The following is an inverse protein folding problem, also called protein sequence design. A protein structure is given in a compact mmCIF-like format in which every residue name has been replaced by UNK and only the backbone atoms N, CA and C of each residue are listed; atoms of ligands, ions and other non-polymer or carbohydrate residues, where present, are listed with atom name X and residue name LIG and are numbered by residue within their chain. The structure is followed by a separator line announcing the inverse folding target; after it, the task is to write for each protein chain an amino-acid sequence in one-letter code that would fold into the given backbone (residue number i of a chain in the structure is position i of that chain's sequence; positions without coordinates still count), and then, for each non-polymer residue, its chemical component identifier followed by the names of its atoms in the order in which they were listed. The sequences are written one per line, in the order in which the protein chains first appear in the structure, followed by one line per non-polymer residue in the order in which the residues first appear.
data_IF_373472550099
#
_entry.id   IF_373472550099
#
_cell.length_a   1.000
_cell.length_b   1.000
_cell.length_c   1.000
_cell.angle_alpha   90.00
_cell.angle_beta   90.00
_cell.angle_gamma   90.00
#
_symmetry.space_group_name_H-M   'P 1'
#
loop_
_entity.id
_entity.type
_entity.pdbx_description
1 polymer ?
#
# COMPACT_ATOMS: atom_id res chain seq x y z
N UNK A 1 -3.43 -0.38 23.26
CA UNK A 1 -4.56 -0.69 22.38
C UNK A 1 -4.40 -2.31 22.28
N UNK A 2 -5.31 -2.88 23.17
CA UNK A 2 -5.79 -3.96 23.43
C UNK A 2 -5.26 -5.45 22.88
N UNK A 3 -4.37 -6.36 22.78
CA UNK A 3 -4.16 -7.40 22.45
C UNK A 3 -5.43 -8.26 21.41
N UNK A 4 -5.93 -8.20 22.10
CA UNK A 4 -7.54 -8.75 21.95
C UNK A 4 -7.94 -8.39 20.34
N UNK A 5 -7.99 -6.91 20.40
CA UNK A 5 -8.54 -5.96 19.47
C UNK A 5 -7.38 -6.41 18.26
N UNK A 6 -6.30 -6.22 18.45
CA UNK A 6 -5.16 -6.65 17.21
C UNK A 6 -5.37 -7.78 16.83
N UNK A 7 -5.59 -8.87 17.52
CA UNK A 7 -5.93 -10.12 17.20
C UNK A 7 -7.09 -10.21 15.91
N UNK A 8 -8.11 -9.95 16.94
CA UNK A 8 -9.26 -9.89 15.97
C UNK A 8 -9.04 -9.09 14.39
N UNK A 9 -8.52 -7.94 14.51
CA UNK A 9 -8.50 -7.45 13.36
C UNK A 9 -7.67 -7.86 11.92
N UNK A 10 -6.73 -8.55 12.71
CA UNK A 10 -5.72 -9.40 12.17
C UNK A 10 -6.48 -10.74 11.37
N UNK A 11 -7.05 -11.65 12.08
CA UNK A 11 -7.88 -12.39 11.37
C UNK A 11 -9.00 -12.07 10.43
N UNK A 12 -10.00 -11.00 10.69
CA UNK A 12 -10.46 -10.21 9.60
C UNK A 12 -9.92 -9.67 8.78
N UNK A 13 -8.75 -9.30 8.60
CA UNK A 13 -8.09 -8.94 7.62
C UNK A 13 -7.54 -10.16 6.83
N UNK A 14 -6.85 -11.50 7.18
CA UNK A 14 -6.55 -12.42 6.33
C UNK A 14 -7.62 -13.33 6.24
N UNK A 15 -8.74 -13.05 6.75
CA UNK A 15 -10.18 -13.70 5.80
C UNK A 15 -10.60 -12.90 5.16
N UNK A 16 -10.26 -11.49 5.06
CA UNK A 16 -10.88 -10.83 3.91
C UNK A 16 -9.76 -10.96 2.90
N UNK A 17 -8.45 -10.77 2.68
CA UNK A 17 -8.12 -11.27 1.71
C UNK A 17 -8.10 -12.21 0.92
N UNK A 18 -8.36 -13.55 2.10
CA UNK A 18 -8.85 -14.68 1.52
C UNK A 18 -9.89 -14.84 0.55
N UNK A 19 -10.74 -13.83 0.72
CA UNK A 19 -12.40 -14.01 0.42
C UNK A 19 -12.04 -13.23 -1.48
N UNK A 20 -11.58 -11.99 -1.31
CA UNK A 20 -10.85 -11.65 -2.53
C UNK A 20 -10.29 -11.75 -3.66
N UNK A 21 -9.42 -13.08 -3.03
CA UNK A 21 -8.59 -13.85 -3.89
C UNK A 21 -9.90 -14.59 -5.03
N UNK A 22 -11.16 -15.16 -4.11
CA UNK A 22 -12.22 -16.12 -4.12
C UNK A 22 -13.26 -15.77 -5.32
N UNK A 23 -13.82 -14.40 -4.68
CA UNK A 23 -14.80 -14.12 -5.40
C UNK A 23 -15.08 -12.28 -5.16
N UNK A 24 -15.67 -11.82 -6.24
CA UNK A 24 -15.79 -9.99 -6.30
C UNK A 24 -16.44 -9.69 -4.60
N UNK A 25 -15.82 -8.68 -4.39
CA UNK A 25 -15.47 -7.86 -3.02
C UNK A 25 -16.92 -7.45 -2.60
N UNK A 26 -17.78 -6.72 -3.62
CA UNK A 26 -19.35 -6.70 -3.32
C UNK A 26 -20.18 -8.02 -3.16
N UNK A 27 -19.86 -9.12 -3.46
CA UNK A 27 -20.50 -10.54 -2.96
C UNK A 27 -20.10 -11.15 -1.98
N UNK A 28 -18.66 -10.57 -1.52
CA UNK A 28 -19.00 -11.14 0.50
C UNK A 28 -19.68 -10.36 1.47
N UNK A 29 -20.34 -11.43 1.99
CA UNK A 29 -21.47 -11.01 2.90
C UNK A 29 -20.27 -10.99 4.58
N UNK A 30 -21.15 -10.02 5.61
CA UNK A 30 -20.11 -10.33 6.94
C UNK A 30 -20.87 -11.89 7.21
N UNK A 31 -21.31 -12.22 7.05
CA UNK A 31 -21.46 -13.77 7.38
C UNK A 31 -20.50 -14.87 7.08
N UNK A 32 -20.38 -14.71 5.63
CA UNK A 32 -18.95 -15.44 5.04
C UNK A 32 -17.40 -15.01 6.20
N UNK A 33 -17.47 -13.79 5.97
CA UNK A 33 -16.01 -13.42 6.18
C UNK A 33 -15.90 -13.83 8.04
N UNK A 34 -17.11 -13.68 8.54
CA UNK A 34 -16.94 -13.81 10.50
C UNK A 34 -16.72 -15.21 10.32
N UNK A 35 -17.28 -16.32 9.65
CA UNK A 35 -17.19 -17.58 9.56
C UNK A 35 -15.59 -18.11 9.33
N UNK A 36 -14.78 -17.01 8.20
CA UNK A 36 -13.79 -17.44 7.23
C UNK A 36 -12.44 -17.05 8.77
N UNK A 37 -12.95 -15.95 9.35
CA UNK A 37 -11.87 -15.38 10.57
C UNK A 37 -12.04 -15.99 11.72
N UNK A 38 -13.35 -16.74 11.68
CA UNK A 38 -13.40 -17.38 13.41
C UNK A 38 -14.18 -16.55 14.01
N UNK A 39 -15.20 -15.54 14.26
CA UNK A 39 -15.45 -14.58 15.32
C UNK A 39 -17.13 -14.87 14.52
N UNK A 40 -17.92 -14.18 15.88
CA UNK A 40 -19.13 -13.69 15.39
C UNK A 40 -19.25 -12.23 14.93
N UNK A 41 -20.07 -12.23 14.69
CA UNK A 41 -21.18 -10.85 13.84
C UNK A 41 -21.19 -9.84 15.06
N UNK A 42 -21.37 -10.35 16.06
CA UNK A 42 -21.19 -8.99 17.24
C UNK A 42 -20.18 -8.47 17.07
N UNK A 43 -18.97 -9.51 17.27
CA UNK A 43 -17.51 -9.25 17.13
C UNK A 43 -17.08 -8.30 16.07
N UNK A 44 -17.57 -8.51 15.11
CA UNK A 44 -17.01 -7.70 13.74
C UNK A 44 -18.07 -6.33 13.87
N UNK A 45 -18.83 -6.38 14.24
CA UNK A 45 -19.67 -4.76 14.37
C UNK A 45 -18.95 -4.21 15.68
N UNK A 46 -18.52 -4.68 16.34
CA UNK A 46 -17.85 -3.91 17.37
C UNK A 46 -16.68 -3.14 16.66
N UNK A 47 -16.04 -4.15 15.82
CA UNK A 47 -15.15 -3.36 15.20
C UNK A 47 -14.81 -2.38 13.89
N UNK A 48 -15.97 -3.02 13.17
CA UNK A 48 -16.33 -2.13 11.90
C UNK A 48 -17.60 -1.99 11.74
N UNK A 49 -18.00 -0.81 11.60
CA UNK A 49 -20.10 -0.38 11.36
C UNK A 49 -20.18 -0.82 10.36
N UNK A 50 -19.51 -0.98 8.69
CA UNK A 50 -20.33 -1.99 7.87
C UNK A 50 -18.90 -2.75 7.52
N UNK A 51 -19.55 -3.50 6.22
CA UNK A 51 -18.22 -3.91 5.27
C UNK A 51 -17.24 -3.29 4.23
N UNK A 52 -17.84 -2.45 3.73
CA UNK A 52 -17.17 -0.83 3.34
C UNK A 52 -16.08 -0.42 4.66
N UNK A 53 -16.14 -0.14 5.54
CA UNK A 53 -15.72 0.17 6.64
C UNK A 53 -14.55 -1.08 7.00
N UNK A 54 -14.60 -2.58 6.92
CA UNK A 54 -13.75 -3.34 6.65
C UNK A 54 -12.91 -3.44 5.68
N UNK A 55 -13.23 -3.35 4.39
CA UNK A 55 -12.82 -3.33 3.02
C UNK A 55 -11.95 -1.65 3.21
N UNK A 56 -12.18 -1.02 3.93
CA UNK A 56 -11.51 0.37 4.43
C UNK A 56 -9.93 0.65 5.06
N UNK A 57 -10.25 -0.31 5.95
CA UNK A 57 -9.36 -1.14 7.22
C UNK A 57 -8.45 -1.79 6.44
N UNK A 58 -9.23 -2.63 5.58
CA UNK A 58 -8.12 -3.69 4.96
C UNK A 58 -7.21 -3.12 4.03
N UNK A 59 -7.45 -1.97 2.98
CA UNK A 59 -6.78 -0.88 2.41
C UNK A 59 -5.54 -0.52 3.06
N UNK A 60 -6.00 0.27 4.27
CA UNK A 60 -5.56 1.48 5.14
C UNK A 60 -4.14 0.01 5.97
N UNK A 61 -4.26 -0.69 6.25
CA UNK A 61 -3.59 -1.85 6.73
C UNK A 61 -2.33 -2.19 5.55
N UNK A 62 -2.20 -1.92 4.48
CA UNK A 62 -1.81 -2.34 3.53
C UNK A 62 -0.51 -0.84 3.19
N UNK A 63 -1.56 -0.19 3.08
CA UNK A 63 -0.76 1.03 2.16
C UNK A 63 -0.33 1.92 3.29
N UNK A 64 -0.80 2.46 4.67
CA UNK A 64 -0.48 3.28 5.45
C UNK A 64 0.87 3.11 5.20
N UNK A 65 1.44 2.33 5.58
CA UNK A 65 3.51 2.67 6.10
C UNK A 65 4.11 3.33 4.85
N UNK A 66 3.47 2.68 3.46
CA UNK A 66 3.95 3.27 2.37
C UNK A 66 3.95 5.23 2.28
N UNK A 67 2.52 4.86 2.87
CA UNK A 67 1.96 6.54 2.45
C UNK A 67 2.63 7.75 3.49
N UNK A 68 2.96 7.02 5.04
CA UNK A 68 3.83 7.69 6.22
C UNK A 68 5.23 7.81 5.30
N UNK A 69 5.97 7.35 4.83
CA UNK A 69 7.06 7.18 4.31
C UNK A 69 6.60 8.18 3.00
N UNK A 70 5.89 8.61 2.00
CA UNK A 70 5.46 9.51 1.02
C UNK A 70 5.65 11.12 1.59
N UNK A 71 5.00 11.11 2.82
CA UNK A 71 4.61 12.27 3.17
C UNK A 71 5.58 13.29 4.02
N UNK A 72 6.80 12.35 3.88
CA UNK A 72 8.17 12.91 4.15
C UNK A 72 9.61 13.33 2.95
N UNK A 73 9.06 12.91 1.78
CA UNK A 73 10.08 12.97 1.22
C UNK A 73 10.01 14.36 0.15
N UNK A 74 11.54 14.80 0.34
CA UNK A 74 11.29 15.94 0.01
C UNK A 74 12.12 15.84 -1.86
N UNK A 75 11.54 16.28 -2.49
CA UNK A 75 11.89 16.51 -3.74
C UNK A 75 13.46 16.41 -4.52
N UNK A 76 13.83 17.83 -3.85
CA UNK A 76 15.69 18.16 -4.13
C UNK A 76 16.26 17.08 -3.80
N UNK A 77 15.83 16.34 -2.70
CA UNK A 77 16.75 15.11 -2.17
C UNK A 77 16.76 13.96 -2.49
N UNK A 78 15.80 13.78 -3.19
CA UNK A 78 15.29 12.15 -3.86
C UNK A 78 16.10 12.92 -5.32
N UNK A 79 16.17 14.02 -5.98
CA UNK A 79 17.19 14.50 -7.30
C UNK A 79 18.36 14.02 -7.06
N UNK A 80 18.90 14.37 -5.58
CA UNK A 80 20.76 14.19 -5.47
C UNK A 80 20.52 12.65 -5.03
N UNK A 81 20.28 11.90 -4.47
CA UNK A 81 20.13 11.01 -3.80
C UNK A 81 18.90 9.93 -3.50
N UNK A 82 18.28 8.88 -4.88
CA UNK A 82 16.98 8.55 -4.00
C UNK A 82 17.17 7.12 -2.95
N UNK A 83 18.07 6.39 -2.61
CA UNK A 83 18.44 5.55 -2.10
C UNK A 83 17.77 5.13 -0.52
N UNK A 84 17.73 6.44 -0.15
CA UNK A 84 17.58 6.18 1.70
C UNK A 84 15.75 6.24 1.29
N UNK A 85 15.42 6.47 0.54
CA UNK A 85 13.84 6.57 0.28
C UNK A 85 13.29 4.95 -0.37
N UNK A 86 14.08 4.73 -1.67
CA UNK A 86 14.29 3.19 -1.73
C UNK A 86 14.46 2.04 -0.62
N UNK A 87 15.43 2.23 -0.02
CA UNK A 87 16.04 1.29 0.91
C UNK A 87 14.14 1.59 2.19
N UNK A 88 13.57 2.58 2.19
CA UNK A 88 12.58 3.13 3.25
C UNK A 88 11.48 1.88 3.19
N UNK A 89 11.59 2.16 1.33
CA UNK A 89 10.27 1.86 0.97
C UNK A 89 10.44 -0.12 0.88
N UNK A 90 11.25 -0.37 0.61
CA UNK A 90 12.06 -1.88 0.69
C UNK A 90 11.64 -2.43 1.74
N UNK A 91 12.14 -1.92 3.20
CA UNK A 91 12.00 -2.06 4.43
C UNK A 91 10.52 -2.18 4.76
N UNK A 92 9.50 -1.57 4.26
CA UNK A 92 8.21 -1.50 4.72
C UNK A 92 7.16 -2.32 4.30
N UNK A 93 8.08 -3.09 2.52
CA UNK A 93 7.41 -4.21 2.13
C UNK A 93 8.48 -5.62 3.16
N UNK A 94 9.24 -5.47 3.19
CA UNK A 94 10.03 -6.36 4.23
C UNK A 94 9.09 -6.79 5.42
N UNK A 95 8.91 -5.75 6.09
CA UNK A 95 8.11 -5.69 7.11
C UNK A 95 6.86 -6.73 8.04
N UNK A 96 7.18 -7.84 9.23
CA UNK A 96 6.08 -7.74 9.25
C UNK A 96 5.90 -9.52 8.42
N UNK A 97 6.57 -10.51 7.57
CA UNK A 97 6.06 -10.89 6.40
C UNK A 97 5.18 -10.45 5.90
N UNK A 98 5.04 -9.02 5.12
CA UNK A 98 4.08 -8.34 4.41
C UNK A 98 4.92 -8.74 3.27
N UNK A 99 6.00 -9.29 2.46
CA UNK A 99 6.03 -10.16 1.10
C UNK A 99 4.86 -10.72 1.12
N UNK A 100 4.31 -12.13 1.68
CA UNK A 100 3.58 -13.03 1.71
C UNK A 100 1.78 -12.51 1.49
N UNK A 101 1.48 -11.43 2.48
CA UNK A 101 0.11 -10.63 2.60
C UNK A 101 0.05 -9.71 1.07
N UNK A 102 1.18 -9.60 0.53
CA UNK A 102 1.30 -8.19 -0.14
C UNK A 102 1.15 -9.17 -1.71
N UNK A 103 1.75 -10.53 -1.97
CA UNK A 103 1.90 -11.14 -3.07
C UNK A 103 0.25 -11.89 -2.88
N UNK A 104 -0.60 -12.16 -1.56
CA UNK A 104 -1.75 -12.46 -2.07
C UNK A 104 -2.80 -11.71 -2.30
N UNK A 105 -2.37 -9.91 -1.25
CA UNK A 105 -2.83 -9.25 -1.96
C UNK A 105 -2.80 -8.52 -3.60
N UNK A 106 -2.01 -8.80 -4.20
CA UNK A 106 -1.59 -8.93 -5.52
C UNK A 106 -2.61 -9.30 -6.37
N UNK A 107 -2.80 -10.41 -6.28
CA UNK A 107 -3.97 -11.62 -6.84
C UNK A 107 -5.15 -11.06 -6.55
N UNK A 108 -5.45 -10.90 -5.61
CA UNK A 108 -6.88 -10.04 -5.05
C UNK A 108 -7.29 -9.02 -6.02
N UNK A 109 -8.58 -9.16 -6.28
CA UNK A 109 -9.70 -8.22 -7.32
C UNK A 109 -9.60 -6.77 -6.58
N UNK A 110 -8.87 -6.58 -5.30
CA UNK A 110 -8.74 -5.72 -4.62
C UNK A 110 -7.59 -4.84 -4.98
N UNK A 111 -6.55 -5.39 -5.53
CA UNK A 111 -5.26 -4.89 -6.15
C UNK A 111 -5.23 -3.61 -6.86
N UNK A 112 -5.53 -3.38 -8.14
CA UNK A 112 -5.50 -2.22 -8.86
C UNK A 112 -7.02 -1.15 -8.41
N UNK A 113 -7.45 -1.24 -7.67
CA UNK A 113 -8.12 -0.02 -6.69
C UNK A 113 -7.29 0.48 -5.62
N UNK A 114 -6.50 -0.74 -4.77
CA UNK A 114 -5.56 0.23 -3.86
C UNK A 114 -4.42 0.54 -4.27
N UNK A 115 -3.91 -0.02 -5.25
CA UNK A 115 -2.74 0.62 -5.89
C UNK A 115 -2.73 2.17 -6.56
N UNK A 116 -4.23 2.22 -7.31
CA UNK A 116 -4.73 3.88 -8.11
C UNK A 116 -5.06 4.59 -6.75
N UNK A 117 -5.84 4.24 -5.46
CA UNK A 117 -5.70 5.10 -4.14
C UNK A 117 -4.22 5.13 -4.06
N UNK A 118 -3.62 4.43 -3.59
CA UNK A 118 -2.29 4.33 -3.05
C UNK A 118 -1.27 5.45 -4.11
N UNK A 119 -0.96 5.15 -5.33
CA UNK A 119 -0.88 6.10 -6.19
C UNK A 119 -0.90 7.90 -5.73
N UNK A 120 -2.13 7.94 -6.26
CA UNK A 120 -2.73 9.07 -5.71
C UNK A 120 -2.54 9.93 -4.11
N UNK A 121 -2.54 9.03 -2.87
CA UNK A 121 -2.38 9.46 -1.89
C UNK A 121 -1.05 9.99 -1.39
N UNK A 122 0.19 8.91 -2.43
CA UNK A 122 1.40 9.62 -2.13
C UNK A 122 1.42 10.26 -3.04
N UNK A 123 0.92 10.51 -4.32
CA UNK A 123 1.29 11.67 -5.41
C UNK A 123 1.10 13.04 -4.62
N UNK A 124 0.24 13.00 -3.51
CA UNK A 124 -1.04 14.74 -3.27
C UNK A 124 0.33 14.55 -1.64
N UNK A 125 0.65 13.94 -1.06
CA UNK A 125 1.82 13.82 0.34
C UNK A 125 2.81 14.65 -0.52
N UNK A 126 3.54 14.09 -1.59
CA UNK A 126 4.98 14.39 -1.92
C UNK A 126 4.67 16.16 -2.32
N UNK A 127 4.08 16.09 -3.52
CA UNK A 127 3.60 17.20 -3.99
C UNK A 127 2.82 18.64 -2.64
N UNK A 128 2.07 18.22 -2.00
CA UNK A 128 1.88 18.62 -0.70
C UNK A 128 3.20 19.45 0.27
N UNK A 129 3.57 18.28 0.81
CA UNK A 129 5.21 18.76 1.43
C UNK A 129 6.03 19.26 0.53
N UNK A 130 5.81 19.49 -0.59
CA UNK A 130 7.04 20.10 -1.39
C UNK A 130 6.68 21.46 -1.96
N UNK A 131 5.13 21.80 -1.85
CA UNK A 131 4.60 23.05 -1.70
C UNK A 131 4.17 23.14 -3.54
N UNK A 132 3.93 21.92 -3.99
CA UNK A 132 3.81 22.10 -5.54
C UNK A 132 2.38 21.97 -5.95
N UNK A 133 1.95 22.43 -7.11
CA UNK A 133 0.55 22.52 -7.86
C UNK A 133 0.92 22.84 -8.98
N UNK A 134 -0.28 21.76 -10.14
CA UNK A 134 -0.01 21.01 -11.37
C UNK A 134 0.24 22.89 -12.13
N UNK A 135 -0.28 23.89 -11.62
CA UNK A 135 -0.14 25.03 -12.01
C UNK A 135 1.44 25.59 -11.90
N UNK A 136 1.78 25.64 -10.85
CA UNK A 136 3.13 26.24 -10.81
C UNK A 136 4.52 24.92 -11.19
N UNK A 137 4.33 23.98 -11.22
CA UNK A 137 5.63 23.17 -10.81
C UNK A 137 4.72 21.77 -11.65
N UNK A 138 4.26 22.14 -12.87
CA UNK A 138 3.86 20.78 -13.72
C UNK A 138 4.53 19.67 -13.90
N UNK A 139 5.81 20.38 -14.01
CA UNK A 139 7.20 19.39 -14.34
C UNK A 139 7.44 18.58 -13.55
N UNK A 140 7.15 18.73 -12.02
CA UNK A 140 8.06 18.75 -10.92
C UNK A 140 6.76 17.23 -10.57
N UNK A 141 5.56 17.69 -10.88
CA UNK A 141 4.23 17.34 -10.72
C UNK A 141 4.13 16.21 -11.33
N UNK A 142 4.29 16.38 -12.71
CA UNK A 142 4.70 14.80 -13.43
C UNK A 142 5.80 14.00 -13.38
N UNK A 143 7.24 14.71 -12.90
CA UNK A 143 8.45 13.72 -12.27
C UNK A 143 7.54 13.25 -10.91
N UNK A 144 6.71 13.39 -10.10
CA UNK A 144 6.16 12.88 -9.19
C UNK A 144 5.46 11.65 -9.21
N UNK A 145 4.22 12.14 -10.03
CA UNK A 145 3.70 11.51 -10.85
C UNK A 145 3.97 9.66 -11.52
N UNK A 146 5.16 10.12 -12.17
CA UNK A 146 5.89 8.88 -13.21
C UNK A 146 6.51 8.27 -11.97
N UNK A 147 7.33 9.00 -10.69
CA UNK A 147 7.95 8.43 -10.43
C UNK A 147 7.38 7.05 -8.86
N UNK A 148 6.31 7.69 -8.50
CA UNK A 148 5.17 7.21 -7.53
C UNK A 148 4.38 6.01 -8.19
N UNK A 149 4.52 5.83 -9.45
CA UNK A 149 3.96 5.04 -10.75
C UNK A 149 4.63 3.77 -10.80
N UNK A 150 6.04 3.82 -11.09
CA UNK A 150 6.94 3.35 -11.46
C UNK A 150 7.60 2.72 -10.26
N UNK A 151 7.99 3.33 -8.95
CA UNK A 151 8.38 2.78 -7.81
C UNK A 151 7.69 1.61 -7.70
N UNK A 152 6.20 2.23 -7.24
CA UNK A 152 5.19 0.89 -7.03
C UNK A 152 5.27 -0.71 -8.03
N UNK A 153 4.74 -0.25 -8.96
CA UNK A 153 4.85 -0.93 -10.27
C UNK A 153 5.94 -1.97 -10.29
N UNK A 154 7.32 -1.70 -10.30
CA UNK A 154 8.33 -2.11 -9.99
C UNK A 154 8.56 -3.41 -8.94
N UNK A 155 8.02 -2.50 -7.76
CA UNK A 155 8.22 -2.98 -6.38
C UNK A 155 7.30 -4.19 -6.60
N UNK A 156 6.57 -4.19 -6.99
CA UNK A 156 5.29 -4.96 -6.28
C UNK A 156 4.99 -6.45 -7.26
N UNK A 157 5.29 -6.10 -9.28
CA UNK A 157 5.36 -6.87 -9.88
C UNK A 157 5.76 -8.01 -9.65
N UNK A 158 7.22 -8.37 -8.86
CA UNK A 158 8.34 -9.11 -8.87
C UNK A 158 7.86 -10.16 -7.58
N UNK A 159 7.17 -9.78 -6.83
CA UNK A 159 6.80 -10.63 -6.03
C UNK A 159 6.21 -11.45 -6.16
N UNK A 160 6.40 -12.98 -5.56
CA UNK A 160 7.48 -12.77 -4.54
C UNK A 160 8.95 -12.94 -4.63
N UNK A 161 9.33 -13.59 -6.18
CA UNK A 161 10.63 -13.25 -6.32
C UNK A 161 11.63 -12.23 -6.13
N UNK A 162 11.72 -11.36 -5.18
CA UNK A 162 12.13 -10.38 -4.66
C UNK A 162 13.62 -10.54 -4.50
N UNK A 163 14.07 -9.30 -5.43
CA UNK A 163 15.90 -9.24 -5.06
C UNK A 163 16.03 -8.00 -4.93
N UNK A 164 16.27 -7.59 -3.16
CA UNK A 164 16.43 -6.56 -3.27
C UNK A 164 17.46 -5.41 -3.62
N UNK A 165 18.80 -5.79 -3.81
CA UNK A 165 19.80 -5.40 -4.05
C UNK A 165 19.62 -5.19 -5.63
N UNK A 166 19.24 -5.63 -6.44
CA UNK A 166 18.75 -5.27 -7.94
C UNK A 166 17.60 -4.18 -7.98
N UNK A 167 16.73 -4.58 -6.97
CA UNK A 167 15.31 -3.77 -7.26
C UNK A 167 16.16 -1.67 -6.55
N UNK A 168 16.35 -2.09 -5.35
CA UNK A 168 17.55 -0.99 -5.24
C UNK A 168 18.32 -0.23 -6.39
N UNK A 169 19.35 -1.28 -6.93
CA UNK A 169 20.29 -0.38 -7.89
C UNK A 169 18.83 0.00 -9.20
N UNK A 170 18.37 -0.46 -9.11
CA UNK A 170 17.57 -0.76 -11.02
C UNK A 170 16.70 1.22 -10.68
N UNK A 171 16.05 1.26 -9.23
CA UNK A 171 15.07 2.09 -8.88
C UNK A 171 16.08 3.71 -8.65
N UNK A 172 16.68 3.05 -8.01
CA UNK A 172 17.69 4.64 -7.87
C UNK A 172 18.52 4.87 -9.43
N UNK A 173 19.09 3.89 -10.21
CA UNK A 173 19.35 4.83 -11.13
C UNK A 173 18.35 5.48 -12.70
N UNK A 174 17.07 5.20 -12.22
CA UNK A 174 16.06 5.68 -13.08
C UNK A 174 15.31 6.41 -12.54
N UNK A 175 15.28 6.74 -10.97
CA UNK A 175 15.24 7.74 -10.06
C UNK A 175 15.81 8.97 -10.32
N UNK A 176 17.38 8.83 -10.40
CA UNK A 176 18.11 10.03 -11.02
C UNK A 176 18.21 10.41 -12.76
N UNK A 177 17.24 9.74 -13.70
CA UNK A 177 16.87 10.14 -14.83
C UNK A 177 15.96 11.19 -14.47
N UNK A 178 15.20 11.20 -14.02
CA UNK A 178 13.73 11.91 -13.84
C UNK A 178 14.31 13.10 -12.95
N UNK A 179 14.73 14.68 -13.79
CA UNK A 179 15.20 15.81 -13.42
C UNK A 179 14.17 16.74 -14.45
#
# INVERSE_FOLDING_TARGET
MDRRVKRTKAAVFNAMIALMIEKETDKITVLELCKKADINKSTFYLHFKSMGACIQFCFETITNGIVEIAKGINYDQIQRDPTDIINSMLNEIERNNNIERLTKFKNSRMCAPALRMLKQQMTEAICSHNNFTMEKNYHQVTNVIYAVGGCIDVILEPLPAFDREKLTAVLTAQLRKIR
#
